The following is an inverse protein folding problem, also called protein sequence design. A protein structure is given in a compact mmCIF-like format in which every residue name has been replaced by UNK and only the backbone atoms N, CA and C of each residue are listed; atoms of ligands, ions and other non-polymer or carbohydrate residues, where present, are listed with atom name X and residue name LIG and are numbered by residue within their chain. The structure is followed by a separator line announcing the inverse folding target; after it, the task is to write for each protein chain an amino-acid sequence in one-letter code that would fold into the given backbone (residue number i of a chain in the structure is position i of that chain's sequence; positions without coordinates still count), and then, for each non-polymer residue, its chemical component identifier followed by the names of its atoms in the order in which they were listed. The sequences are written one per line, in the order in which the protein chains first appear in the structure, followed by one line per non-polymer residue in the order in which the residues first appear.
data_IF_051975879664
#
_entry.id   IF_051975879664
#
_cell.length_a   1.000
_cell.length_b   1.000
_cell.length_c   1.000
_cell.angle_alpha   90.00
_cell.angle_beta   90.00
_cell.angle_gamma   90.00
#
_symmetry.space_group_name_H-M   'P 1'
#
loop_
_entity.id
_entity.type
_entity.pdbx_description
1 polymer ?
#
# COMPACT_ATOMS: atom_id res chain seq x y z
N UNK A 1 11.11 3.66 16.06
CA UNK A 1 10.63 4.25 15.29
C UNK A 1 10.31 3.26 13.74
N UNK A 2 11.16 2.22 13.61
CA UNK A 2 10.32 0.97 11.96
C UNK A 2 8.98 0.13 12.53
N UNK A 3 8.87 0.12 13.90
CA UNK A 3 8.07 -1.06 14.09
C UNK A 3 6.37 -0.07 14.21
N UNK A 4 6.57 1.28 14.54
CA UNK A 4 5.68 2.15 14.41
C UNK A 4 4.86 2.58 13.27
N UNK A 5 6.08 2.51 12.00
CA UNK A 5 5.52 3.21 11.01
C UNK A 5 5.22 1.92 10.10
N UNK A 6 5.95 0.87 10.52
CA UNK A 6 5.02 -0.56 10.08
C UNK A 6 3.63 -0.86 10.40
N UNK A 7 3.57 -0.50 11.49
CA UNK A 7 1.79 -0.21 11.91
C UNK A 7 0.94 0.54 11.39
N UNK A 8 1.37 1.57 11.00
CA UNK A 8 0.75 3.13 10.71
C UNK A 8 0.36 2.08 9.40
N UNK A 9 1.19 2.13 8.33
CA UNK A 9 1.15 1.15 7.43
C UNK A 9 0.20 0.14 6.93
N UNK A 10 0.55 -1.00 8.30
CA UNK A 10 -0.24 -1.74 8.04
C UNK A 10 -1.94 -1.38 8.08
N UNK A 11 -2.04 -0.40 9.41
CA UNK A 11 -3.48 0.21 9.48
C UNK A 11 -4.39 0.94 8.15
N UNK A 12 -3.36 1.44 7.72
CA UNK A 12 -4.02 2.31 6.67
C UNK A 12 -4.37 1.47 4.76
N UNK A 13 -3.69 0.79 4.71
CA UNK A 13 -4.11 -0.20 3.18
C UNK A 13 -4.90 -1.27 3.64
N UNK A 14 -4.72 -1.84 5.03
CA UNK A 14 -5.95 -2.64 5.62
C UNK A 14 -6.95 -2.70 5.99
N UNK A 15 -7.42 -0.67 6.57
CA UNK A 15 -8.49 0.02 7.02
C UNK A 15 -8.91 0.01 5.79
N UNK A 16 -8.32 0.58 4.45
CA UNK A 16 -9.20 1.19 3.43
C UNK A 16 -10.22 0.06 2.84
N UNK A 17 -9.23 -1.57 2.49
CA UNK A 17 -9.24 -2.43 2.33
C UNK A 17 -10.87 -2.91 2.59
N UNK A 18 -10.70 -3.01 4.27
CA UNK A 18 -12.00 -3.74 5.17
C UNK A 18 -13.33 -2.46 4.83
N UNK A 19 -12.86 -1.17 4.73
CA UNK A 19 -13.88 -0.42 4.36
C UNK A 19 -14.06 -0.33 3.09
N UNK A 20 -13.84 -0.80 1.80
CA UNK A 20 -13.95 -1.27 0.71
C UNK A 20 -14.89 -2.68 0.51
N UNK A 21 -14.75 -3.62 1.37
CA UNK A 21 -15.38 -4.88 1.12
C UNK A 21 -16.62 -4.41 2.20
N UNK A 22 -16.76 -4.02 2.81
CA UNK A 22 -17.85 -3.35 3.81
C UNK A 22 -18.60 -2.78 3.30
N UNK A 23 -17.97 -1.83 2.01
CA UNK A 23 -19.42 -0.78 0.79
C UNK A 23 -20.67 -1.56 0.67
N UNK A 24 -21.38 -0.62 0.73
CA UNK A 24 -22.74 -1.28 0.27
C UNK A 24 -23.55 -0.57 -0.52
N UNK A 25 -23.37 0.50 -0.48
CA UNK A 25 -23.77 1.45 -1.98
C UNK A 25 -22.43 2.07 -2.74
N UNK A 26 -22.62 2.22 -3.89
CA UNK A 26 -22.20 3.13 -4.95
C UNK A 26 -21.20 4.58 -4.44
N UNK A 27 -21.98 5.16 -3.44
CA UNK A 27 -21.21 6.02 -2.47
C UNK A 27 -20.78 6.12 -1.83
N UNK A 28 -20.70 4.48 -0.64
CA UNK A 28 -19.51 4.04 -0.07
C UNK A 28 -18.36 3.61 -0.81
N UNK A 29 -18.85 2.87 -1.77
CA UNK A 29 -17.38 2.44 -2.39
C UNK A 29 -16.15 3.48 -3.27
N UNK A 30 -17.18 4.47 -3.66
CA UNK A 30 -16.07 5.78 -4.02
C UNK A 30 -15.50 6.86 -2.39
N UNK A 31 -16.32 6.62 -1.48
CA UNK A 31 -15.58 7.35 -0.86
C UNK A 31 -14.36 5.68 0.33
N UNK A 32 -14.53 4.65 0.03
CA UNK A 32 -13.49 3.88 0.43
C UNK A 32 -11.98 3.85 -0.33
N UNK A 33 -12.55 4.12 -1.56
CA UNK A 33 -11.73 3.98 -3.07
C UNK A 33 -10.86 5.24 -2.95
N UNK A 34 -11.56 6.41 -1.94
CA UNK A 34 -10.91 7.26 -1.81
C UNK A 34 -9.53 7.75 -1.07
N UNK A 35 -10.12 6.53 0.45
CA UNK A 35 -9.34 6.62 1.30
C UNK A 35 -7.97 5.68 0.91
N UNK A 36 -8.40 4.35 -0.03
CA UNK A 36 -7.52 3.56 -0.19
C UNK A 36 -6.62 4.19 -1.40
N UNK A 37 -6.92 5.49 -2.42
CA UNK A 37 -5.78 6.14 -3.05
C UNK A 37 -4.88 7.20 -1.87
N UNK A 38 -5.17 7.65 -0.67
CA UNK A 38 -4.48 8.33 0.01
C UNK A 38 -3.76 7.70 0.74
N UNK A 39 -4.03 6.29 1.49
CA UNK A 39 -3.35 5.21 1.54
C UNK A 39 -2.28 4.75 0.80
N UNK A 40 -2.21 4.66 -0.28
CA UNK A 40 -1.13 4.08 -1.40
C UNK A 40 -0.47 5.27 -1.90
N UNK A 41 -0.77 6.42 -1.65
CA UNK A 41 0.00 7.54 -1.81
C UNK A 41 0.95 8.17 -0.95
N UNK A 42 0.38 7.75 0.53
CA UNK A 42 1.27 7.69 1.09
C UNK A 42 2.73 6.79 1.53
N UNK A 43 1.89 5.35 0.94
CA UNK A 43 2.98 4.34 0.98
C UNK A 43 4.23 4.77 0.12
N UNK A 44 3.60 5.26 -1.11
CA UNK A 44 4.39 5.48 -2.17
C UNK A 44 5.14 6.78 -2.08
N UNK A 45 4.72 7.25 -1.69
CA UNK A 45 6.01 8.47 -1.01
C UNK A 45 6.87 8.27 0.20
N UNK A 46 6.31 7.47 1.25
CA UNK A 46 7.31 6.66 2.01
C UNK A 46 8.52 5.74 1.27
N UNK A 47 7.67 5.15 0.68
CA UNK A 47 8.81 4.00 -0.12
C UNK A 47 9.67 5.02 -1.00
N UNK A 48 9.25 5.65 -1.69
CA UNK A 48 10.17 6.55 -2.86
C UNK A 48 11.32 7.56 -2.03
N UNK A 49 11.05 7.74 -0.42
CA UNK A 49 12.21 8.28 0.49
C UNK A 49 12.96 7.65 0.43
N UNK A 50 12.93 6.12 1.31
CA UNK A 50 13.36 4.98 1.80
C UNK A 50 14.01 4.43 0.48
N UNK A 51 13.68 4.12 -0.55
CA UNK A 51 14.38 3.80 -1.71
C UNK A 51 15.87 4.84 -2.46
N UNK A 52 15.13 6.35 -2.21
CA UNK A 52 16.77 7.38 -2.69
C UNK A 52 16.72 7.75 -1.29
N UNK A 53 17.15 7.01 -0.04
CA UNK A 53 17.84 7.64 1.06
C UNK A 53 19.45 7.19 0.50
N UNK A 54 20.39 7.91 1.18
CA UNK A 54 21.70 7.86 0.82
C UNK A 54 22.45 6.26 1.53
N UNK A 55 23.07 5.95 0.84
CA UNK A 55 23.33 4.29 1.31
C UNK A 55 23.88 4.71 2.91
N UNK A 56 24.54 5.10 3.32
CA UNK A 56 24.94 5.41 4.51
C UNK A 56 24.05 5.85 5.47
N UNK A 57 22.25 6.46 4.87
CA UNK A 57 21.41 6.00 6.37
C UNK A 57 20.92 5.62 7.03
N UNK A 58 21.01 5.49 8.01
CA UNK A 58 20.00 4.37 8.66
C UNK A 58 18.95 3.98 8.00
N UNK A 59 18.22 4.83 7.64
CA UNK A 59 16.55 4.45 6.43
C UNK A 59 17.17 4.22 5.42
N UNK A 60 18.19 3.92 4.75
CA UNK A 60 18.38 3.37 3.45
C UNK A 60 17.87 1.90 3.17
N UNK A 61 17.29 1.52 2.19
CA UNK A 61 16.80 -0.02 2.24
C UNK A 61 18.48 -0.53 1.96
N UNK A 62 18.40 -1.95 2.18
CA UNK A 62 19.22 -2.68 2.10
C UNK A 62 19.74 -3.09 0.80
N UNK A 63 20.45 -3.18 0.27
CA UNK A 63 20.95 -3.13 -1.27
C UNK A 63 20.24 -4.68 -1.98
N UNK A 64 20.24 -5.50 -0.83
CA UNK A 64 19.68 -6.77 -1.23
C UNK A 64 18.25 -6.96 -1.94
N UNK A 65 17.50 -5.97 -0.66
CA UNK A 65 16.28 -5.74 -0.89
C UNK A 65 15.43 -4.84 -2.04
N UNK A 66 16.17 -3.93 -2.37
CA UNK A 66 16.39 -3.19 -3.58
C UNK A 66 15.40 -3.51 -4.66
N UNK A 67 15.61 -4.65 -4.98
CA UNK A 67 14.61 -5.41 -6.08
C UNK A 67 13.35 -5.71 -5.70
N UNK A 68 12.88 -6.05 -4.84
CA UNK A 68 12.01 -6.33 -3.77
C UNK A 68 11.46 -5.27 -3.61
N UNK A 69 11.77 -4.01 -3.29
CA UNK A 69 11.36 -2.62 -3.13
C UNK A 69 10.49 -2.13 -3.60
N UNK A 70 11.39 -2.02 -5.03
CA UNK A 70 10.58 -1.78 -6.44
C UNK A 70 9.61 -2.76 -7.04
N UNK A 71 9.66 -4.09 -6.66
CA UNK A 71 8.40 -4.82 -7.33
C UNK A 71 7.10 -4.54 -6.43
N UNK A 72 7.24 -4.05 -4.70
CA UNK A 72 6.29 -3.51 -4.17
C UNK A 72 5.83 -2.06 -4.60
N UNK A 73 7.16 -1.05 -5.20
CA UNK A 73 6.38 0.14 -5.50
C UNK A 73 5.66 0.26 -6.68
N UNK A 74 6.35 -0.74 -7.33
CA UNK A 74 5.38 -0.81 -9.24
C UNK A 74 3.65 -1.07 -8.79
N UNK A 75 3.40 -2.50 -7.83
CA UNK A 75 2.03 -2.91 -7.64
C UNK A 75 1.22 -1.63 -6.59
N UNK A 76 1.67 -1.07 -5.91
CA UNK A 76 1.09 -0.30 -5.33
C UNK A 76 0.85 1.50 -6.39
N UNK A 77 1.88 1.53 -7.64
CA UNK A 77 1.14 1.97 -8.09
C UNK A 77 0.10 1.91 -9.48
N UNK A 78 0.08 0.49 -9.77
CA UNK A 78 -0.75 -0.37 -10.24
C UNK A 78 -2.04 -0.26 -9.30
N UNK A 79 -2.33 -0.47 -8.41
CA UNK A 79 -3.21 -0.18 -7.28
C UNK A 79 -3.72 1.47 -7.32
N UNK A 80 -2.80 2.29 -7.08
CA UNK A 80 -3.67 3.65 -7.35
C UNK A 80 -4.03 4.06 -8.67
N UNK A 81 -3.57 3.42 -9.79
CA UNK A 81 -4.06 3.66 -11.30
C UNK A 81 -5.61 3.03 -11.15
N UNK A 82 -5.93 2.09 -10.73
CA UNK A 82 -7.08 1.40 -10.65
C UNK A 82 -7.91 2.01 -9.55
N UNK A 83 -7.66 2.47 -8.73
CA UNK A 83 -8.19 3.51 -7.68
C UNK A 83 -9.04 4.29 -8.68
N UNK A 84 -7.96 4.81 -9.26
CA UNK A 84 -8.40 6.50 -9.92
C UNK A 84 -9.15 5.87 -11.06
N UNK A 85 -9.24 4.81 -11.63
CA UNK A 85 -10.32 4.24 -12.81
C UNK A 85 -11.72 3.82 -11.84
N UNK A 86 -11.66 3.33 -10.62
CA UNK A 86 -12.90 3.73 -9.75
C UNK A 86 -13.49 5.08 -9.58
N UNK A 87 -12.70 6.42 -9.50
CA UNK A 87 -13.26 6.87 -9.14
C UNK A 87 -13.27 7.94 -10.51
N UNK A 88 -13.16 7.48 -11.94
CA UNK A 88 -13.66 8.10 -12.64
C UNK A 88 -15.24 7.67 -13.04
N UNK A 89 -15.71 6.36 -12.52
CA UNK A 89 -17.30 6.15 -13.21
C UNK A 89 -18.18 6.79 -11.92
N UNK A 90 -18.80 6.74 -12.87
CA UNK A 90 -20.54 6.88 -11.90
C UNK A 90 -21.26 5.87 -10.75
N UNK A 91 -21.87 6.38 -10.07
CA UNK A 91 -22.91 5.53 -9.15
C UNK A 91 -23.09 4.36 -9.22
N UNK A 92 -23.38 4.19 -10.35
CA UNK A 92 -24.54 3.09 -10.98
C UNK A 92 -23.20 1.57 -11.41
N UNK A 93 -22.23 2.80 -11.78
CA UNK A 93 -20.80 1.62 -12.48
C UNK A 93 -19.83 1.41 -10.98
N UNK A 94 -20.23 1.80 -9.95
CA UNK A 94 -19.48 1.34 -9.05
C UNK A 94 -20.41 0.38 -8.21
N UNK A 95 -21.85 -0.12 -8.48
CA UNK A 95 -22.74 -0.55 -7.90
C UNK A 95 -22.17 -2.36 -7.91
N UNK A 96 -20.84 -2.44 -8.84
CA UNK A 96 -20.25 -3.79 -8.88
C UNK A 96 -19.45 -3.91 -7.96
N UNK A 97 -20.24 -4.06 -6.78
CA UNK A 97 -19.35 -4.67 -5.66
C UNK A 97 -18.57 -6.20 -5.74
N UNK A 98 -18.73 -6.85 -6.94
CA UNK A 98 -17.92 -8.45 -7.23
C UNK A 98 -16.46 -7.26 -7.43
N UNK A 99 -16.45 -6.37 -8.33
CA UNK A 99 -15.10 -5.34 -8.80
C UNK A 99 -14.29 -5.56 -7.43
N UNK A 100 -15.34 -5.04 -6.53
CA UNK A 100 -15.02 -3.34 -5.43
C UNK A 100 -14.60 -4.77 -4.32
N UNK A 101 -14.84 -6.12 -4.51
CA UNK A 101 -14.25 -6.98 -2.98
C UNK A 101 -13.13 -7.22 -4.15
N UNK A 102 -12.75 -7.77 -5.13
CA UNK A 102 -11.93 -8.26 -5.68
C UNK A 102 -10.56 -7.42 -6.08
N UNK A 103 -10.96 -5.69 -5.77
CA UNK A 103 -10.00 -4.41 -5.68
C UNK A 103 -9.70 -4.59 -4.06
N UNK A 104 -10.86 -4.82 -3.12
CA UNK A 104 -10.17 -5.23 -1.72
C UNK A 104 -8.92 -6.07 -1.34
N UNK A 105 -9.31 -7.01 -2.16
CA UNK A 105 -8.69 -7.97 -2.08
C UNK A 105 -6.69 -8.19 -2.34
N UNK A 106 -7.00 -6.70 -3.16
CA UNK A 106 -5.91 -6.34 -4.07
C UNK A 106 -4.79 -5.89 -3.21
N UNK A 107 -5.74 -4.97 -2.73
CA UNK A 107 -5.44 -3.90 -1.72
C UNK A 107 -4.41 -4.93 -0.08
N UNK A 108 -5.10 -5.70 0.16
CA UNK A 108 -4.98 -6.60 1.40
C UNK A 108 -3.37 -7.63 0.93
N UNK A 109 -3.64 -7.76 -0.02
CA UNK A 109 -2.28 -8.54 -0.46
C UNK A 109 -0.69 -8.01 -0.80
N UNK A 110 -1.24 -6.45 -1.30
CA UNK A 110 -0.04 -5.58 -1.64
C UNK A 110 0.03 -5.12 0.01
N UNK A 111 -0.80 -4.73 1.00
CA UNK A 111 -0.67 -4.25 2.21
C UNK A 111 0.34 -5.19 2.88
N UNK A 112 0.15 -6.54 2.85
CA UNK A 112 1.23 -7.70 3.28
C UNK A 112 2.53 -7.88 2.84
N UNK A 113 2.61 -7.67 1.45
CA UNK A 113 3.60 -7.67 0.35
C UNK A 113 4.60 -6.14 1.19
N UNK A 114 3.94 -5.38 1.53
CA UNK A 114 4.76 -3.80 1.82
C UNK A 114 5.41 -4.37 3.35
N UNK A 115 4.17 -5.15 4.12
CA UNK A 115 4.61 -5.17 5.93
C UNK A 115 6.03 -6.27 5.63
N UNK A 116 5.79 -7.27 4.64
CA UNK A 116 7.09 -8.21 5.08
C UNK A 116 8.25 -7.74 4.47
N UNK A 117 8.25 -6.59 3.49
CA UNK A 117 9.62 -5.72 3.07
C UNK A 117 9.57 -5.03 4.13
N UNK A 118 8.68 -4.38 5.19
CA UNK A 118 9.24 -3.87 6.27
C UNK A 118 10.04 -4.67 7.27
N UNK A 119 9.40 -5.60 7.58
CA UNK A 119 9.84 -6.63 8.26
C UNK A 119 11.31 -7.42 8.07
N UNK A 120 11.47 -7.72 6.37
CA UNK A 120 12.56 -7.92 5.82
C UNK A 120 13.91 -7.53 6.74
N UNK A 121 13.93 -5.87 6.45
CA UNK A 121 14.74 -5.18 6.76
C UNK A 121 15.24 -4.88 8.00
N UNK A 122 14.00 -5.23 8.73
CA UNK A 122 14.47 -5.35 10.38
C UNK A 122 15.10 -6.47 10.63
N UNK A 123 14.85 -7.79 10.25
CA UNK A 123 15.65 -8.86 10.39
C UNK A 123 16.83 -9.16 10.44
N UNK A 124 17.67 -8.31 8.87
CA UNK A 124 19.14 -8.40 8.43
C UNK A 124 20.12 -8.08 9.75
N UNK A 125 20.89 -9.02 10.46
CA UNK A 125 22.02 -8.55 11.15
C UNK A 125 22.68 -7.27 11.01
N UNK A 126 22.30 -6.73 11.84
CA UNK A 126 22.86 -5.52 11.80
C UNK A 126 24.61 -5.82 12.05
N UNK A 127 25.22 -5.47 10.77
CA UNK A 127 26.40 -5.89 10.57
C UNK A 127 27.62 -5.45 12.05
N UNK A 128 27.44 -6.36 12.71
CA UNK A 128 28.67 -6.41 13.71
C UNK A 128 29.84 -5.88 13.49
N UNK A 129 29.89 -4.42 13.08
CA UNK A 129 31.54 -3.80 12.70
C UNK A 129 31.44 -3.08 13.96
#
# INVERSE_FOLDING_TARGET
MSEERGRRIVQSLLYAAEQLEGASSGPDVRAAVRDCALALEHHLDTLAKDLNADPSSIHAIEPALIPRARNVEAGLKQLLLTCWEFLARNDTELGDFARARDFARQMRDAGHEDIDLVFASLLLPQGLD
#
